data_IF_020344780805
#
_entry.id   IF_020344780805
#
_cell.length_a   1.000
_cell.length_b   1.000
_cell.length_c   1.000
_cell.angle_alpha   90.00
_cell.angle_beta   90.00
_cell.angle_gamma   90.00
#
_symmetry.space_group_name_H-M   'P 1'
#
loop_
_entity.id
_entity.type
_entity.pdbx_description
1 polymer ?
#
# COMPACT_ATOMS: atom_id res chain seq x y z
N UNK A 1 -34.09 12.14 25.21
CA UNK A 1 -33.47 10.91 25.59
C UNK A 1 -33.47 9.61 25.05
N UNK A 2 -33.09 9.48 24.00
CA UNK A 2 -33.32 8.35 22.99
C UNK A 2 -31.96 7.55 23.12
N UNK A 3 -32.39 6.42 24.05
CA UNK A 3 -31.16 5.60 24.23
C UNK A 3 -30.89 4.59 23.09
N UNK A 4 -29.25 5.11 22.24
CA UNK A 4 -28.59 4.66 21.65
C UNK A 4 -28.77 3.04 21.59
N UNK A 5 -29.64 2.10 20.30
CA UNK A 5 -29.38 0.73 20.15
C UNK A 5 -27.90 0.11 19.83
N UNK A 6 -27.58 -0.64 21.59
CA UNK A 6 -26.74 -1.23 21.42
C UNK A 6 -26.49 -2.51 20.37
N UNK A 7 -25.54 -1.86 18.85
CA UNK A 7 -25.54 -2.89 18.41
C UNK A 7 -25.50 -4.59 18.82
N UNK A 8 -26.16 -5.68 18.70
CA UNK A 8 -25.81 -6.65 18.91
C UNK A 8 -24.72 -7.41 18.49
N UNK A 9 -23.85 -7.78 19.42
CA UNK A 9 -22.54 -8.22 18.89
C UNK A 9 -23.10 -9.24 18.15
N UNK A 10 -21.89 -9.16 16.94
CA UNK A 10 -22.15 -10.20 15.82
C UNK A 10 -21.99 -11.58 16.41
N UNK A 11 -22.80 -12.38 15.86
CA UNK A 11 -22.33 -13.81 16.08
C UNK A 11 -20.96 -14.40 15.59
N UNK A 12 -19.99 -14.94 16.60
CA UNK A 12 -18.81 -15.58 16.01
C UNK A 12 -19.19 -16.95 15.29
N UNK A 13 -17.93 -16.27 14.37
CA UNK A 13 -17.84 -17.46 12.90
C UNK A 13 -17.69 -18.97 13.86
N UNK A 14 -18.37 -19.50 13.03
CA UNK A 14 -18.07 -21.30 12.91
C UNK A 14 -16.17 -21.88 12.96
N UNK A 15 -15.93 -21.99 14.10
CA UNK A 15 -14.23 -22.17 14.71
C UNK A 15 -13.96 -23.00 13.22
N UNK A 16 -14.75 -24.52 12.92
CA UNK A 16 -14.48 -25.22 11.68
C UNK A 16 -14.55 -24.60 10.80
N UNK A 17 -15.64 -23.89 10.44
CA UNK A 17 -15.70 -23.09 8.98
C UNK A 17 -14.45 -22.15 8.80
N UNK A 18 -14.06 -21.58 9.57
CA UNK A 18 -12.47 -20.56 10.12
C UNK A 18 -11.54 -21.97 9.34
N UNK A 19 -11.14 -22.70 10.19
CA UNK A 19 -10.30 -23.39 9.98
C UNK A 19 -10.08 -24.06 8.36
N UNK A 20 -11.04 -24.67 8.03
CA UNK A 20 -11.30 -25.14 6.42
C UNK A 20 -11.04 -24.27 5.05
N UNK A 21 -11.75 -23.08 5.76
CA UNK A 21 -11.30 -21.67 4.77
C UNK A 21 -9.80 -21.13 4.89
N UNK A 22 -9.45 -21.24 5.64
CA UNK A 22 -7.68 -20.68 5.95
C UNK A 22 -6.81 -21.89 5.39
N UNK A 23 -7.30 -23.35 5.23
CA UNK A 23 -6.72 -24.31 4.96
C UNK A 23 -6.77 -24.27 3.58
N UNK A 24 -8.12 -24.28 2.66
CA UNK A 24 -8.41 -23.98 1.38
C UNK A 24 -7.65 -22.78 1.38
N UNK A 25 -8.21 -21.65 1.05
CA UNK A 25 -6.82 -20.03 0.69
C UNK A 25 -5.49 -20.84 0.23
N UNK A 26 -5.22 -20.85 1.77
CA UNK A 26 -3.74 -21.46 2.19
C UNK A 26 -3.08 -22.49 0.66
N UNK A 27 -4.03 -23.13 0.70
CA UNK A 27 -3.12 -24.66 -0.45
C UNK A 27 -3.48 -24.26 -1.88
N UNK A 28 -4.59 -23.61 -2.13
CA UNK A 28 -4.79 -22.76 -3.50
C UNK A 28 -3.58 -22.14 -3.71
N UNK A 29 -3.25 -20.74 -2.27
CA UNK A 29 -2.03 -20.27 -2.87
C UNK A 29 -0.66 -20.61 -3.15
N UNK A 30 -0.72 -21.50 -2.00
CA UNK A 30 0.43 -22.37 -2.35
C UNK A 30 0.68 -23.00 -3.67
N UNK A 31 -0.51 -23.54 -4.70
CA UNK A 31 -0.27 -23.90 -5.86
C UNK A 31 -0.51 -23.00 -7.20
N UNK A 32 -0.95 -21.31 -6.80
CA UNK A 32 -1.31 -20.58 -7.89
C UNK A 32 -0.40 -19.19 -7.76
N UNK A 33 0.39 -19.56 -6.45
CA UNK A 33 0.68 -18.10 -6.34
C UNK A 33 1.76 -17.37 -7.25
N UNK A 34 1.47 -15.90 -7.75
CA UNK A 34 2.08 -15.38 -8.86
C UNK A 34 3.33 -15.34 -8.47
N UNK A 35 5.05 -15.56 -8.94
CA UNK A 35 6.35 -15.82 -8.96
C UNK A 35 6.61 -13.96 -8.74
N UNK A 36 6.46 -13.52 -7.80
CA UNK A 36 7.15 -12.33 -7.30
C UNK A 36 8.32 -12.30 -6.37
N UNK A 37 9.28 -11.59 -6.52
CA UNK A 37 10.56 -11.82 -5.90
C UNK A 37 10.58 -10.92 -4.61
N UNK A 38 9.85 -10.32 -4.52
CA UNK A 38 9.23 -9.34 -3.30
C UNK A 38 8.45 -10.35 -2.23
N UNK A 39 7.97 -11.14 -2.79
CA UNK A 39 7.39 -12.12 -1.86
C UNK A 39 8.01 -13.38 -1.17
N UNK A 40 9.43 -13.51 -1.95
CA UNK A 40 10.63 -14.19 -1.11
C UNK A 40 11.32 -13.81 -0.54
N UNK A 41 11.20 -12.55 0.13
CA UNK A 41 11.58 -11.52 1.04
C UNK A 41 10.65 -11.55 2.08
N UNK A 42 11.12 -12.01 3.20
CA UNK A 42 10.41 -11.58 4.82
C UNK A 42 11.08 -10.75 5.67
N UNK A 43 12.59 -10.41 5.53
CA UNK A 43 12.73 -9.38 6.56
C UNK A 43 12.35 -8.20 6.45
N UNK A 44 11.97 -7.81 8.01
CA UNK A 44 11.46 -6.17 8.04
C UNK A 44 11.53 -5.47 7.38
N UNK A 45 12.47 -4.71 6.82
CA UNK A 45 13.05 -3.86 6.07
C UNK A 45 12.25 -4.28 4.52
N UNK A 46 12.69 -5.06 3.74
CA UNK A 46 11.90 -5.37 2.59
C UNK A 46 10.32 -5.46 2.88
N UNK A 47 9.90 -6.30 4.01
CA UNK A 47 8.42 -5.67 3.44
C UNK A 47 7.89 -4.18 3.82
N UNK A 48 8.53 -3.71 4.83
CA UNK A 48 8.37 -2.22 4.80
C UNK A 48 8.34 -1.32 3.41
N UNK A 49 9.34 -1.71 2.72
CA UNK A 49 9.60 -1.00 1.53
C UNK A 49 8.51 -1.70 0.49
N UNK A 50 8.02 -2.74 0.47
CA UNK A 50 7.14 -3.25 -0.98
C UNK A 50 5.60 -2.97 -0.41
N UNK A 51 5.63 -2.93 0.89
CA UNK A 51 3.96 -2.39 1.29
C UNK A 51 3.79 -1.09 1.05
N UNK A 52 4.98 -0.26 1.27
CA UNK A 52 4.66 1.70 1.10
C UNK A 52 4.80 1.55 -0.36
N UNK A 53 5.86 1.03 -0.87
CA UNK A 53 5.76 0.60 -2.72
C UNK A 53 4.16 0.31 -3.15
N UNK A 54 3.68 -0.46 -2.94
CA UNK A 54 2.45 -0.95 -3.10
C UNK A 54 1.27 -0.74 -2.71
N UNK A 55 1.45 0.89 -1.96
CA UNK A 55 0.32 1.50 -1.79
C UNK A 55 0.12 2.34 -3.32
N UNK A 56 -1.25 2.09 -4.04
CA UNK A 56 -1.42 3.02 -5.35
C UNK A 56 -0.41 2.83 -6.28
N UNK A 57 0.16 1.40 -6.50
CA UNK A 57 0.82 0.81 -7.40
C UNK A 57 0.69 -0.41 -7.74
N UNK A 58 0.31 -0.77 -8.88
CA UNK A 58 0.44 -1.72 -9.31
C UNK A 58 1.52 -2.88 -8.53
N UNK A 59 1.45 -3.94 -8.20
CA UNK A 59 2.11 -5.02 -7.86
C UNK A 59 3.17 -5.73 -8.66
N UNK A 60 2.79 -6.01 -10.05
CA UNK A 60 4.05 -5.98 -11.09
C UNK A 60 5.19 -5.18 -10.84
N UNK A 61 4.79 -3.44 -10.86
CA UNK A 61 5.79 -2.56 -11.00
C UNK A 61 6.17 -2.65 -9.90
N UNK A 62 5.92 -2.40 -8.56
CA UNK A 62 6.63 -3.12 -7.46
C UNK A 62 7.34 -3.74 -7.18
N UNK A 63 7.16 -5.22 -7.59
CA UNK A 63 8.37 -6.42 -7.97
C UNK A 63 9.54 -5.88 -8.81
N UNK A 64 9.44 -4.77 -9.63
CA UNK A 64 10.44 -4.28 -10.68
C UNK A 64 11.39 -3.27 -9.94
N UNK A 65 10.28 -2.38 -9.38
CA UNK A 65 11.26 -1.25 -8.73
C UNK A 65 11.71 -1.31 -7.59
N UNK A 66 11.29 -2.25 -6.52
CA UNK A 66 11.30 -2.72 -5.63
C UNK A 66 12.81 -3.50 -4.93
N UNK A 67 13.03 -4.37 -6.13
CA UNK A 67 14.19 -5.16 -6.31
C UNK A 67 15.90 -4.03 -6.20
N UNK A 68 15.51 -3.22 -7.23
CA UNK A 68 16.57 -1.69 -8.17
C UNK A 68 16.35 -1.38 -7.04
N UNK A 69 15.52 -0.75 -5.78
CA UNK A 69 15.12 -0.16 -4.83
C UNK A 69 16.55 -0.58 -3.16
N UNK A 70 15.84 -1.83 -3.38
CA UNK A 70 16.58 -2.68 -2.06
C UNK A 70 18.17 -2.55 -2.29
N UNK A 71 18.50 -2.86 -4.05
CA UNK A 71 19.75 -3.22 -4.26
C UNK A 71 20.69 -2.12 -4.06
N UNK A 72 20.06 -0.81 -4.16
CA UNK A 72 20.83 0.62 -3.95
C UNK A 72 20.69 1.29 -2.70
N UNK A 73 19.52 0.89 -1.60
CA UNK A 73 19.63 0.65 -0.20
C UNK A 73 19.21 -0.32 0.67
N UNK A 74 20.44 -1.41 0.63
CA UNK A 74 20.20 -2.71 1.03
C UNK A 74 19.74 -2.91 2.51
N UNK A 75 19.78 -1.99 3.35
CA UNK A 75 19.36 -1.87 4.56
C UNK A 75 18.52 -1.03 5.59
N UNK A 76 17.74 -0.78 5.94
CA UNK A 76 17.16 0.41 6.90
C UNK A 76 18.16 1.52 7.11
N UNK A 77 19.29 1.04 7.58
CA UNK A 77 19.98 2.35 8.19
C UNK A 77 21.02 2.78 6.83
N UNK A 78 21.12 2.00 5.53
CA UNK A 78 21.26 2.91 4.67
C UNK A 78 20.26 3.99 3.56
N UNK A 79 19.41 3.43 3.71
CA UNK A 79 18.35 4.17 3.67
C UNK A 79 18.09 5.36 4.01
N UNK A 80 18.13 5.13 5.63
CA UNK A 80 17.78 6.12 6.72
C UNK A 80 18.93 7.45 6.61
N UNK A 81 20.10 7.13 5.95
CA UNK A 81 21.40 7.53 6.14
C UNK A 81 21.39 8.28 4.80
N UNK A 82 20.45 8.25 3.56
CA UNK A 82 20.60 8.75 2.32
C UNK A 82 20.31 9.77 2.29
N UNK A 83 20.84 10.37 0.91
CA UNK A 83 20.08 11.99 0.74
C UNK A 83 19.11 11.62 0.11
N UNK A 84 17.81 12.56 0.19
CA UNK A 84 16.57 12.64 -0.54
C UNK A 84 16.74 12.50 -1.39
N UNK A 85 17.45 13.36 -2.31
CA UNK A 85 17.81 13.38 -3.97
C UNK A 85 17.79 11.88 -4.45
N UNK A 86 18.62 11.12 -3.63
CA UNK A 86 18.75 9.66 -3.98
C UNK A 86 17.48 8.96 -3.87
N UNK A 87 17.10 9.19 -2.79
CA UNK A 87 15.87 8.14 -2.59
C UNK A 87 14.35 8.53 -3.43
N UNK A 88 14.58 9.90 -4.15
CA UNK A 88 13.87 10.76 -4.91
C UNK A 88 13.96 10.11 -6.35
N UNK A 89 15.09 9.71 -6.72
CA UNK A 89 16.07 9.42 -8.00
C UNK A 89 15.43 7.62 -8.30
N UNK A 90 15.95 6.83 -7.14
CA UNK A 90 15.09 5.74 -7.16
C UNK A 90 13.68 5.37 -6.58
N UNK A 91 13.11 6.18 -6.22
CA UNK A 91 11.89 6.41 -6.54
C UNK A 91 10.66 6.28 -7.63
N UNK A 92 11.60 6.88 -9.32
CA UNK A 92 11.40 7.22 -10.44
C UNK A 92 10.32 6.07 -11.10
N UNK A 93 9.28 6.89 -11.12
CA UNK A 93 8.25 5.50 -11.93
C UNK A 93 7.24 4.98 -10.79
N UNK A 94 7.73 5.09 -9.41
CA UNK A 94 6.26 4.99 -8.79
C UNK A 94 5.00 5.94 -8.45
N UNK A 95 5.37 6.67 -8.28
CA UNK A 95 4.64 8.29 -8.64
C UNK A 95 4.16 8.09 -7.15
N UNK A 96 3.41 9.45 -6.30
CA UNK A 96 3.12 9.76 -5.13
C UNK A 96 4.18 9.95 -4.59
N UNK A 97 5.58 10.64 -4.53
CA UNK A 97 6.61 10.45 -4.38
C UNK A 97 7.01 11.12 -2.60
N UNK A 98 5.91 11.46 -1.80
CA UNK A 98 5.48 11.77 -0.43
C UNK A 98 5.55 10.57 -0.05
N UNK A 99 5.32 9.45 -0.41
CA UNK A 99 5.77 8.10 0.35
C UNK A 99 7.23 7.98 0.45
N UNK A 100 8.17 8.40 -0.60
CA UNK A 100 9.19 7.80 -0.22
C UNK A 100 10.28 8.57 0.65
N UNK A 101 9.73 10.04 0.80
CA UNK A 101 10.03 10.83 1.84
C UNK A 101 9.63 10.32 3.16
N UNK A 102 8.31 9.33 3.28
CA UNK A 102 7.69 9.02 4.33
C UNK A 102 8.45 7.64 4.76
N UNK A 103 8.82 7.14 3.97
CA UNK A 103 9.54 5.74 4.04
C UNK A 103 11.31 5.78 4.76
N UNK A 104 11.68 7.07 4.09
CA UNK A 104 12.92 7.47 4.23
C UNK A 104 12.83 8.00 5.92
N UNK A 105 12.32 8.79 6.29
CA UNK A 105 11.81 9.24 8.02
C UNK A 105 11.33 8.25 8.70
N UNK A 106 10.07 6.96 8.50
CA UNK A 106 10.43 5.40 9.11
C UNK A 106 11.48 5.02 9.30
N UNK A 107 12.25 4.73 8.24
CA UNK A 107 13.74 4.59 8.40
C UNK A 107 14.52 4.98 9.41
N UNK A 108 14.97 6.16 9.29
CA UNK A 108 15.42 7.02 10.45
C UNK A 108 14.58 6.76 11.89
N UNK A 109 13.57 6.96 11.87
CA UNK A 109 12.79 6.71 13.37
C UNK A 109 13.20 5.26 13.83
N UNK A 110 13.25 4.21 12.94
CA UNK A 110 12.64 3.20 13.31
C UNK A 110 14.72 2.91 13.44
N UNK A 111 15.41 3.39 12.61
CA UNK A 111 16.83 3.25 13.59
C UNK A 111 17.51 3.78 14.62
N UNK A 112 16.74 4.90 15.10
CA UNK A 112 16.74 5.39 16.23
C UNK A 112 16.07 5.49 17.38
N UNK A 113 15.24 4.28 17.37
CA UNK A 113 14.76 2.99 18.01
C UNK A 113 15.18 1.76 18.07
N UNK A 114 16.60 1.46 17.44
CA UNK A 114 17.27 0.27 17.64
C UNK A 114 16.35 -0.80 16.57
N UNK A 115 15.94 -0.50 15.89
CA UNK A 115 15.27 -1.40 14.23
C UNK A 115 13.97 -1.56 14.13
N UNK A 116 13.04 -2.26 13.62
CA UNK A 116 11.77 -2.19 12.79
C UNK A 116 11.10 -3.06 13.87
N UNK A 117 9.87 -2.08 14.83
CA UNK A 117 9.20 -3.32 15.94
C UNK A 117 8.89 -4.64 15.27
N UNK A 118 7.95 -5.27 16.15
CA UNK A 118 7.50 -6.29 15.83
C UNK A 118 5.67 -5.84 15.79
N UNK A 119 5.63 -5.40 16.85
CA UNK A 119 4.23 -4.86 17.14
C UNK A 119 3.39 -3.69 16.57
N UNK A 120 2.32 -4.18 15.87
CA UNK A 120 1.35 -3.64 15.36
C UNK A 120 1.53 -1.42 15.50
N UNK A 121 0.96 -1.58 17.00
CA UNK A 121 1.22 -0.04 17.43
C UNK A 121 2.37 0.55 17.89
N UNK A 122 3.57 -0.25 17.46
CA UNK A 122 4.59 0.72 17.32
C UNK A 122 5.50 0.94 16.22
N UNK A 123 4.83 -0.14 15.13
CA UNK A 123 4.65 0.52 13.84
C UNK A 123 4.22 1.41 13.62
N UNK A 124 2.81 1.35 13.92
CA UNK A 124 1.84 2.47 13.75
C UNK A 124 2.68 3.73 14.04
N UNK A 125 3.09 3.93 15.22
CA UNK A 125 3.74 5.38 15.38
C UNK A 125 5.15 6.03 14.81
N UNK A 126 5.29 4.94 13.35
CA UNK A 126 6.67 5.37 12.61
C UNK A 126 6.02 6.06 11.56
N UNK A 127 6.53 7.12 10.89
CA UNK A 127 5.68 8.35 9.86
C UNK A 127 5.48 7.56 8.85
N UNK A 128 4.35 8.39 8.74
CA UNK A 128 3.93 7.44 7.80
C UNK A 128 3.32 6.11 7.39
N UNK A 129 3.27 5.28 8.71
CA UNK A 129 2.80 3.47 8.59
C UNK A 129 1.34 3.83 8.96
N UNK A 130 0.58 4.04 8.75
CA UNK A 130 -0.74 3.43 8.79
C UNK A 130 -1.24 2.24 9.25
N UNK A 131 -2.60 1.78 10.00
CA UNK A 131 -2.88 0.41 10.33
C UNK A 131 -2.44 -1.27 9.43
N UNK A 132 -2.75 -0.21 8.32
CA UNK A 132 -2.73 -1.44 7.01
C UNK A 132 -1.14 -2.09 6.78
N UNK A 133 -0.03 -1.04 6.98
CA UNK A 133 0.78 -1.13 6.48
C UNK A 133 2.06 -1.66 7.40
N UNK A 134 1.53 -1.37 9.04
CA UNK A 134 2.03 -1.86 10.35
C UNK A 134 1.21 -3.13 10.19
N UNK A 135 0.39 -3.80 10.02
CA UNK A 135 -0.17 -5.11 10.09
C UNK A 135 0.21 -6.16 8.91
N UNK A 136 1.05 -5.53 7.74
CA UNK A 136 1.52 -6.35 6.55
C UNK A 136 2.91 -6.44 7.21
N UNK A 137 3.53 -5.64 7.63
CA UNK A 137 4.53 -5.65 8.57
C UNK A 137 4.70 -6.59 9.60
N UNK A 138 3.88 -6.95 10.54
CA UNK A 138 3.48 -7.20 11.68
C UNK A 138 3.63 -8.95 11.13
N UNK A 139 2.67 -9.17 10.35
CA UNK A 139 2.16 -10.45 9.76
C UNK A 139 3.09 -11.03 8.91
N UNK A 140 3.92 -10.43 7.83
CA UNK A 140 4.89 -10.94 7.20
C UNK A 140 6.15 -10.98 7.23
N UNK A 141 6.95 -10.45 8.20
CA UNK A 141 8.14 -10.39 8.50
C UNK A 141 8.22 -11.05 10.35
N UNK A 142 7.08 -10.48 11.09
CA UNK A 142 7.40 -10.82 12.16
C UNK A 142 6.66 -12.24 12.94
N UNK A 143 6.03 -12.46 11.92
CA UNK A 143 4.78 -13.79 12.03
C UNK A 143 3.29 -13.74 12.73
N UNK A 144 2.93 -12.10 12.95
CA UNK A 144 1.98 -11.75 13.45
C UNK A 144 0.82 -12.16 13.07
N UNK A 145 -0.21 -12.13 13.86
CA UNK A 145 -1.62 -13.06 13.16
C UNK A 145 -2.93 -11.86 12.70
N UNK A 146 -2.05 -10.88 12.85
CA UNK A 146 -3.54 -9.69 12.38
C UNK A 146 -3.07 -9.29 11.36
N UNK A 147 -4.24 -9.98 10.70
CA UNK A 147 -4.78 -9.73 8.86
C UNK A 147 -4.69 -8.63 8.84
N UNK A 148 -3.56 -7.88 7.25
CA UNK A 148 -4.21 -6.13 7.25
C UNK A 148 -5.33 -6.53 6.36
N UNK A 149 -5.90 -5.47 6.34
CA UNK A 149 -7.59 -5.24 5.78
C UNK A 149 -7.63 -4.11 5.02
N UNK A 150 -7.45 -4.63 3.43
CA UNK A 150 -7.57 -3.37 2.67
C UNK A 150 -9.04 -3.25 2.00
N UNK A 151 -9.03 -2.78 0.64
CA UNK A 151 -10.56 -2.71 -0.05
C UNK A 151 -10.87 -4.16 -0.46
N UNK A 152 -9.85 -4.80 -1.16
CA UNK A 152 -10.10 -6.15 -1.61
C UNK A 152 -10.32 -6.97 -0.27
N UNK A 153 -9.62 -7.34 1.03
CA UNK A 153 -9.23 -8.17 1.77
C UNK A 153 -10.64 -7.96 2.44
N UNK A 154 -10.64 -6.68 2.58
CA UNK A 154 -12.58 -6.14 3.29
C UNK A 154 -13.69 -6.78 2.77
N UNK A 155 -13.33 -6.64 1.08
CA UNK A 155 -14.68 -7.47 0.26
C UNK A 155 -14.35 -8.80 0.42
N UNK A 156 -13.84 -9.64 0.64
CA UNK A 156 -13.39 -11.30 0.43
C UNK A 156 -14.14 -11.78 2.30
N UNK A 157 -13.66 -10.65 3.09
CA UNK A 157 -14.00 -10.63 4.71
C UNK A 157 -15.40 -10.33 4.76
N UNK A 158 -16.23 -9.86 3.77
CA UNK A 158 -17.22 -9.46 4.28
C UNK A 158 -18.29 -10.57 3.61
N UNK A 159 -17.59 -11.22 2.14
CA UNK A 159 -18.36 -12.62 1.57
C UNK A 159 -18.56 -13.56 2.60
N UNK A 160 -16.80 -13.82 2.68
CA UNK A 160 -16.86 -15.05 4.12
C UNK A 160 -18.29 -14.79 5.16
N UNK A 161 -18.06 -13.77 5.69
CA UNK A 161 -19.21 -13.86 6.71
C UNK A 161 -20.50 -13.76 6.37
N UNK A 162 -20.81 -13.42 5.43
CA UNK A 162 -22.25 -13.64 4.98
C UNK A 162 -22.57 -12.20 4.51
N UNK A 163 -22.01 -10.82 4.84
CA UNK A 163 -22.79 -9.77 5.22
C UNK A 163 -23.48 -9.07 3.81
N UNK A 164 -24.94 -8.75 4.49
CA UNK A 164 -25.69 -8.46 3.57
C UNK A 164 -25.34 -6.62 2.93
N UNK A 165 -24.85 -6.21 3.96
CA UNK A 165 -24.19 -4.76 4.27
C UNK A 165 -22.59 -4.21 4.01
N UNK A 166 -22.58 -3.84 3.54
CA UNK A 166 -21.07 -3.06 3.44
C UNK A 166 -20.92 -3.31 5.78
N UNK A 167 -19.69 -3.94 5.73
CA UNK A 167 -19.23 -3.38 7.01
C UNK A 167 -18.57 -2.52 7.24
N UNK A 168 -18.38 -2.07 8.75
CA UNK A 168 -17.67 -0.92 9.33
C UNK A 168 -16.41 -1.23 9.09
N UNK A 169 -15.62 -0.10 8.84
CA UNK A 169 -13.87 -0.45 9.24
C UNK A 169 -13.35 -1.57 10.51
N UNK A 170 -13.78 -1.12 11.51
CA UNK A 170 -13.45 -1.44 12.21
C UNK A 170 -13.91 -3.18 12.49
N UNK A 171 -15.28 -3.44 11.91
CA UNK A 171 -16.29 -4.47 12.17
C UNK A 171 -15.45 -5.92 11.02
N UNK A 172 -15.13 -5.32 10.13
CA UNK A 172 -14.40 -6.36 9.17
C UNK A 172 -12.84 -6.37 9.72
N UNK A 173 -11.97 -5.38 10.19
CA UNK A 173 -11.04 -5.90 10.71
C UNK A 173 -11.08 -6.93 11.75
N UNK A 174 -12.03 -6.89 13.00
CA UNK A 174 -12.70 -7.92 14.19
C UNK A 174 -12.85 -9.21 13.11
N UNK A 175 -13.66 -9.33 11.65
CA UNK A 175 -13.62 -10.38 11.63
C UNK A 175 -12.79 -11.33 10.48
N UNK A 176 -11.69 -10.03 10.06
CA UNK A 176 -10.04 -10.73 9.75
C UNK A 176 -9.46 -11.43 10.80
N UNK A 177 -9.44 -10.75 12.18
CA UNK A 177 -8.80 -10.87 13.24
C UNK A 177 -9.31 -12.95 13.85
N UNK A 178 -10.56 -12.72 13.75
CA UNK A 178 -11.35 -14.01 13.65
C UNK A 178 -10.66 -15.17 12.96
N UNK A 179 -10.57 -14.88 11.64
CA UNK A 179 -9.25 -16.06 10.59
C UNK A 179 -7.93 -15.81 11.00
N UNK A 180 -7.62 -14.44 11.23
CA UNK A 180 -6.37 -14.87 11.74
C UNK A 180 -5.85 -15.65 13.03
N UNK A 181 -6.58 -15.57 14.27
CA UNK A 181 -6.52 -16.47 15.52
C UNK A 181 -6.33 -17.97 14.98
N UNK A 182 -7.10 -18.09 14.57
CA UNK A 182 -6.82 -19.82 13.63
C UNK A 182 -5.59 -19.93 12.99
N UNK A 183 -4.67 -19.19 12.76
CA UNK A 183 -3.72 -19.31 12.06
C UNK A 183 -2.34 -19.81 12.36
N UNK A 184 -1.57 -20.39 12.15
CA UNK A 184 -0.02 -20.83 12.34
C UNK A 184 0.93 -19.09 12.20
N UNK A 185 1.81 -19.29 12.91
CA UNK A 185 2.63 -17.99 13.21
C UNK A 185 3.27 -18.19 11.26
N UNK A 186 2.94 -16.76 11.08
CA UNK A 186 3.66 -16.63 9.29
C UNK A 186 2.51 -16.59 8.51
N UNK A 187 1.53 -17.47 8.94
CA UNK A 187 0.41 -17.83 7.99
C UNK A 187 -0.49 -16.82 7.66
N UNK A 188 -0.82 -15.74 8.79
CA UNK A 188 -1.50 -14.58 8.75
C UNK A 188 -0.80 -13.90 7.25
N UNK A 189 0.52 -13.29 7.21
CA UNK A 189 0.65 -12.65 5.79
C UNK A 189 0.62 -13.35 4.55
N UNK A 190 0.84 -14.79 4.79
CA UNK A 190 0.66 -16.12 3.15
C UNK A 190 -0.92 -15.83 2.65
N UNK A 191 -2.12 -15.81 3.87
CA UNK A 191 -3.52 -15.42 4.07
C UNK A 191 -3.44 -14.15 3.45
N UNK A 192 -3.12 -12.76 3.85
CA UNK A 192 -3.38 -11.86 3.16
C UNK A 192 -2.85 -11.49 1.68
N UNK A 193 -2.14 -12.15 1.33
CA UNK A 193 -1.41 -12.19 -0.18
C UNK A 193 -2.14 -13.04 -1.35
N UNK A 194 -2.59 -13.89 -0.57
CA UNK A 194 -3.65 -14.91 -1.04
C UNK A 194 -4.95 -14.37 -1.04
N UNK A 195 -5.49 -13.68 -0.23
CA UNK A 195 -6.85 -12.98 -0.54
C UNK A 195 -6.62 -12.02 -1.46
N UNK A 196 -5.43 -11.41 -0.96
CA UNK A 196 -5.11 -10.32 -2.83
C UNK A 196 -5.40 -10.71 -3.77
N UNK A 197 -4.59 -11.55 -4.46
CA UNK A 197 -4.61 -12.88 -5.34
C UNK A 197 -6.18 -13.33 -5.51
N UNK A 198 -6.54 -13.58 -5.01
CA UNK A 198 -8.03 -14.30 -5.45
C UNK A 198 -8.63 -12.90 -5.26
N UNK A 199 -9.18 -11.78 -4.50
CA UNK A 199 -9.58 -10.84 -5.08
C UNK A 199 -9.26 -10.17 -6.42
N UNK A 200 -8.42 -10.51 -7.03
CA UNK A 200 -7.93 -9.77 -8.29
C UNK A 200 -8.32 -10.79 -9.15
N UNK A 201 -8.07 -12.05 -9.23
CA UNK A 201 -8.39 -13.16 -10.13
C UNK A 201 -9.60 -13.59 -9.96
N UNK A 202 -10.48 -13.84 -8.98
CA UNK A 202 -11.76 -15.20 -9.04
C UNK A 202 -12.85 -14.12 -8.39
N UNK A 203 -12.41 -13.48 -6.86
CA UNK A 203 -13.58 -12.86 -6.30
C UNK A 203 -13.33 -10.97 -6.22
N UNK A 204 -13.89 -10.86 -7.83
CA UNK A 204 -13.66 -9.90 -8.26
C UNK A 204 -14.88 -9.15 -7.66
N UNK A 205 -14.90 -7.48 -7.50
CA UNK A 205 -16.00 -6.67 -6.75
C UNK A 205 -17.35 -6.68 -7.57
N UNK A 206 -17.68 -6.76 -8.91
CA UNK A 206 -18.06 -7.61 -9.69
C UNK A 206 -18.36 -8.42 -10.46
N UNK A 207 -19.39 -9.13 -10.37
CA UNK A 207 -19.35 -10.85 -11.54
C UNK A 207 -18.33 -11.42 -10.86
N UNK A 208 -18.03 -11.93 -9.75
CA UNK A 208 -17.25 -12.78 -9.36
C UNK A 208 -17.13 -14.13 -9.72
N UNK A 209 -16.15 -14.84 -9.63
CA UNK A 209 -15.99 -15.93 -10.57
C UNK A 209 -16.32 -17.27 -9.14
N UNK A 210 -17.36 -17.36 -8.61
CA UNK A 210 -18.12 -18.44 -7.38
C UNK A 210 -17.66 -19.69 -7.74
N UNK A 211 -17.56 -20.12 -9.22
CA UNK A 211 -18.09 -21.46 -9.83
C UNK A 211 -15.91 -21.82 -9.91
N UNK A 212 -15.27 -20.94 -9.47
CA UNK A 212 -13.71 -21.32 -9.75
C UNK A 212 -13.05 -20.96 -8.60
N UNK A 213 -13.91 -20.71 -7.52
CA UNK A 213 -13.36 -19.91 -6.20
C UNK A 213 -13.04 -21.25 -5.29
N UNK A 214 -11.98 -21.32 -4.93
CA UNK A 214 -11.32 -22.61 -3.91
C UNK A 214 -12.15 -22.29 -2.49
N UNK A 215 -12.72 -21.73 -2.36
CA UNK A 215 -13.46 -21.16 -1.24
C UNK A 215 -14.94 -21.15 -1.39
N UNK A 216 -15.56 -21.76 -2.25
CA UNK A 216 -17.12 -21.61 -2.88
C UNK A 216 -17.56 -22.62 -1.68
N UNK A 217 -17.09 -23.77 -1.47
CA UNK A 217 -17.99 -24.58 -0.66
C UNK A 217 -18.13 -24.06 0.95
N UNK A 218 -17.52 -22.87 0.88
CA UNK A 218 -17.28 -22.30 2.70
C UNK A 218 -17.88 -21.06 2.95
N UNK A 219 -18.26 -20.52 1.32
CA UNK A 219 -18.70 -19.04 1.31
C UNK A 219 -19.97 -19.09 1.62
N UNK A 220 -20.80 -18.51 2.44
CA UNK A 220 -21.89 -18.09 2.25
C UNK A 220 -22.40 -17.48 1.14
N UNK A 221 -21.73 -16.52 0.78
CA UNK A 221 -22.03 -15.51 -0.45
C UNK A 221 -21.75 -15.85 -1.68
N UNK A 222 -21.51 -17.69 -1.67
CA UNK A 222 -21.32 -17.82 -3.05
C UNK A 222 -22.59 -18.65 -4.20
N UNK A 223 -22.48 -17.55 -5.40
CA UNK A 223 -23.22 -17.74 -6.31
C UNK A 223 -24.17 -16.62 -6.01
N UNK A 224 -23.73 -15.88 -5.22
CA UNK A 224 -24.81 -14.48 -5.40
C UNK A 224 -24.19 -13.40 -6.52
N UNK A 225 -25.19 -12.45 -7.48
CA UNK A 225 -25.14 -11.62 -7.92
C UNK A 225 -24.72 -10.16 -7.05
N UNK A 226 -23.67 -9.67 -7.71
CA UNK A 226 -23.13 -8.25 -7.04
C UNK A 226 -22.98 -7.19 -7.95
N UNK A 227 -23.93 -6.14 -8.00
CA UNK A 227 -23.97 -5.06 -8.87
C UNK A 227 -22.84 -4.38 -9.28
N UNK A 228 -22.89 -4.07 -10.68
CA UNK A 228 -21.27 -3.09 -10.92
C UNK A 228 -21.74 -2.04 -10.16
N UNK A 229 -20.83 -0.97 -9.87
CA UNK A 229 -20.90 0.15 -9.26
C UNK A 229 -20.59 1.02 -10.12
N UNK A 230 -21.76 2.00 -11.02
CA UNK A 230 -22.47 2.79 -11.79
C UNK A 230 -20.79 3.37 -11.95
N UNK A 231 -20.12 3.27 -13.09
CA UNK A 231 -18.54 4.10 -13.80
C UNK A 231 -19.05 5.28 -13.72
N UNK A 232 -18.79 6.37 -12.97
CA UNK A 232 -18.61 7.58 -13.55
C UNK A 232 -18.80 7.81 -15.29
N UNK A 233 -20.05 8.62 -15.33
CA UNK A 233 -19.90 9.02 -17.17
C UNK A 233 -19.22 10.09 -17.52
N UNK A 234 -18.77 10.86 -16.38
CA UNK A 234 -17.63 12.38 -16.63
C UNK A 234 -16.95 11.83 -17.44
N UNK A 235 -16.52 12.49 -18.44
CA UNK A 235 -15.38 12.47 -19.04
C UNK A 235 -13.93 12.41 -18.25
N UNK A 236 -13.00 11.63 -18.30
CA UNK A 236 -11.96 11.50 -17.67
C UNK A 236 -11.17 12.55 -18.25
N UNK A 237 -10.32 13.61 -16.90
CA UNK A 237 -9.24 14.25 -17.79
C UNK A 237 -8.19 13.53 -18.56
N UNK A 238 -7.79 13.83 -19.09
CA UNK A 238 -6.65 13.57 -19.67
C UNK A 238 -5.23 13.55 -18.95
N UNK A 239 -4.50 12.11 -18.88
CA UNK A 239 -3.64 12.50 -17.97
C UNK A 239 -2.50 13.65 -17.92
N UNK A 240 -2.06 13.68 -19.00
CA UNK A 240 -1.04 15.04 -19.26
C UNK A 240 -1.74 16.17 -18.47
N UNK A 241 -3.16 16.80 -18.63
CA UNK A 241 -3.60 17.64 -17.81
C UNK A 241 -3.83 17.75 -16.37
N UNK A 242 -3.18 16.68 -15.84
CA UNK A 242 -3.49 16.53 -14.03
C UNK A 242 -1.81 17.25 -13.78
N UNK A 243 -2.74 17.37 -12.25
CA UNK A 243 -0.95 17.72 -11.03
C UNK A 243 -0.44 16.76 -11.39
N UNK A 244 -0.80 15.56 -11.63
CA UNK A 244 0.23 14.13 -10.95
C UNK A 244 1.32 14.39 -11.83
N UNK A 245 0.76 14.50 -13.27
CA UNK A 245 1.93 14.76 -14.58
C UNK A 245 2.66 15.61 -14.69
N UNK A 246 2.79 16.91 -14.42
CA UNK A 246 3.05 18.06 -14.25
C UNK A 246 4.05 17.95 -13.05
N UNK A 247 3.75 17.57 -12.00
CA UNK A 247 4.42 17.16 -10.50
C UNK A 247 5.74 16.09 -11.50
N UNK A 248 5.24 15.22 -11.78
CA UNK A 248 6.26 14.21 -12.35
C UNK A 248 7.20 14.83 -13.30
N UNK A 249 6.82 15.38 -14.55
CA UNK A 249 7.74 16.49 -14.98
C UNK A 249 9.06 17.03 -14.99
N UNK A 250 8.27 17.86 -13.54
CA UNK A 250 9.33 18.53 -12.86
C UNK A 250 10.09 18.10 -12.17
N UNK A 251 9.64 16.84 -11.39
CA UNK A 251 10.55 15.61 -11.05
C UNK A 251 11.74 15.27 -11.97
N UNK A 252 11.27 14.61 -13.06
CA UNK A 252 12.27 14.36 -14.10
C UNK A 252 13.31 15.80 -14.42
N UNK A 253 13.22 16.77 -14.59
CA UNK A 253 13.94 18.26 -15.04
C UNK A 253 14.56 18.18 -13.35
N UNK A 254 14.37 18.22 -11.86
CA UNK A 254 15.15 18.52 -11.37
C UNK A 254 15.98 17.42 -11.26
N UNK A 255 15.63 16.11 -11.11
CA UNK A 255 16.69 14.57 -11.29
C UNK A 255 17.71 14.53 -12.34
N UNK A 256 17.75 15.17 -13.57
CA UNK A 256 18.52 15.45 -14.65
C UNK A 256 19.96 16.48 -13.96
N UNK A 257 19.30 17.44 -13.59
CA UNK A 257 19.89 18.63 -13.33
C UNK A 257 20.86 18.49 -12.25
N UNK A 258 20.05 17.34 -11.00
CA UNK A 258 21.22 17.05 -10.08
C UNK A 258 21.29 18.18 -9.54
N UNK A 259 22.48 18.36 -8.73
CA UNK A 259 22.91 19.70 -7.69
C UNK A 259 23.39 20.64 -8.39
N UNK A 260 23.06 20.96 -9.67
CA UNK A 260 22.99 22.35 -10.20
C UNK A 260 21.62 22.83 -10.61
N UNK A 261 20.65 22.31 -10.25
CA UNK A 261 19.39 22.57 -10.12
C UNK A 261 18.86 22.87 -11.73
N UNK A 262 17.82 22.91 -11.82
CA UNK A 262 16.97 23.21 -12.75
C UNK A 262 16.19 24.65 -12.88
N UNK A 263 16.11 25.85 -13.62
CA UNK A 263 15.44 26.67 -14.10
C UNK A 263 14.19 26.50 -14.17
N UNK A 264 12.85 26.35 -13.53
CA UNK A 264 11.57 26.30 -13.47
C UNK A 264 10.72 27.37 -13.57
N UNK A 265 10.35 27.79 -15.33
CA UNK A 265 9.57 29.01 -15.21
C UNK A 265 9.37 28.67 -16.94
N UNK A 266 8.32 29.41 -17.20
CA UNK A 266 7.36 29.07 -18.09
C UNK A 266 6.52 27.93 -18.39
N UNK A 267 5.54 27.08 -19.18
CA UNK A 267 4.58 26.70 -19.61
C UNK A 267 5.20 25.11 -19.31
N UNK A 268 4.19 24.09 -19.50
CA UNK A 268 4.96 22.82 -19.69
C UNK A 268 3.18 21.92 -19.67
N UNK A 269 3.63 21.70 -21.27
CA UNK A 269 2.78 20.89 -21.81
C UNK A 269 1.26 21.88 -22.15
N UNK A 270 0.25 21.37 -21.47
CA UNK A 270 -1.36 22.31 -20.79
C UNK A 270 -0.99 23.07 -19.97
N UNK A 271 0.36 23.02 -19.00
CA UNK A 271 0.03 23.84 -17.46
C UNK A 271 0.29 24.86 -18.18
N UNK A 272 0.04 26.27 -17.76
CA UNK A 272 0.36 27.81 -17.21
C UNK A 272 1.65 28.12 -16.20
N UNK A 273 2.42 28.85 -16.82
CA UNK A 273 3.50 28.86 -15.76
C UNK A 273 2.99 29.74 -14.58
N UNK A 274 1.74 29.83 -14.45
CA UNK A 274 1.14 30.47 -12.92
C UNK A 274 1.02 28.50 -12.14
N UNK A 275 0.64 27.48 -13.04
CA UNK A 275 0.55 26.87 -12.57
C UNK A 275 1.64 25.41 -12.42
N UNK A 276 2.54 25.84 -13.38
CA UNK A 276 3.93 25.46 -12.74
C UNK A 276 4.42 26.04 -11.76
N UNK A 277 4.51 27.21 -11.40
CA UNK A 277 4.81 27.82 -10.34
C UNK A 277 4.51 27.45 -9.17
N UNK A 278 2.75 26.89 -9.17
CA UNK A 278 2.06 27.00 -7.75
C UNK A 278 2.80 25.43 -7.51
N UNK A 279 3.12 24.43 -8.83
CA UNK A 279 3.47 23.55 -8.32
C UNK A 279 4.74 22.89 -8.15
N UNK A 280 5.81 23.74 -7.71
CA UNK A 280 7.08 23.56 -7.77
C UNK A 280 6.95 24.01 -6.42
N UNK A 281 6.62 25.16 -6.17
CA UNK A 281 6.54 25.91 -4.67
C UNK A 281 5.43 24.55 -3.42
N UNK A 282 4.46 24.16 -4.11
CA UNK A 282 4.22 22.89 -2.95
C UNK A 282 5.44 21.75 -3.28
N UNK A 283 5.73 21.81 -4.26
CA UNK A 283 6.82 20.14 -3.92
C UNK A 283 7.89 21.02 -3.25
N UNK A 284 7.88 22.45 -2.79
CA UNK A 284 9.45 22.64 -1.89
C UNK A 284 8.24 22.51 -0.51
N UNK A 285 7.94 22.84 -0.55
CA UNK A 285 6.88 22.74 0.81
C UNK A 285 6.57 21.48 1.58
N UNK A 286 6.29 20.45 0.91
CA UNK A 286 6.11 18.97 0.72
C UNK A 286 7.50 18.47 1.04
N UNK A 287 8.83 18.91 0.88
CA UNK A 287 10.21 18.43 0.81
C UNK A 287 10.74 17.53 -0.34
N UNK A 288 10.10 17.84 -1.38
CA UNK A 288 10.26 17.82 -2.82
C UNK A 288 11.31 17.98 -3.97
N UNK A 289 11.52 19.26 -3.37
CA UNK A 289 12.53 20.13 -4.15
C UNK A 289 13.12 20.95 -3.05
N UNK A 290 13.79 21.70 -3.41
CA UNK A 290 14.53 23.11 -2.60
C UNK A 290 14.68 23.88 -3.78
N UNK A 291 14.98 25.46 -3.41
CA UNK A 291 15.04 26.66 -4.25
C UNK A 291 16.77 27.12 -3.73
N UNK A 292 17.30 27.41 -5.52
CA UNK A 292 18.69 27.63 -4.82
C UNK A 292 18.52 29.38 -5.10
N UNK A 293 17.10 29.95 -4.93
CA UNK A 293 16.99 31.57 -5.38
C UNK A 293 16.36 31.58 -6.54
N UNK A 294 15.62 32.93 -6.78
CA UNK A 294 15.04 32.94 -8.04
C UNK A 294 13.73 31.73 -8.65
N UNK A 295 14.04 32.03 -9.66
CA UNK A 295 13.52 30.50 -10.42
C UNK A 295 14.01 28.94 -10.41
N UNK A 296 15.07 29.06 -9.69
CA UNK A 296 16.07 27.59 -10.21
C UNK A 296 16.07 26.69 -8.68
N UNK A 297 15.59 25.77 -8.98
CA UNK A 297 15.52 24.58 -8.15
C UNK A 297 16.01 23.51 -8.16
N UNK A 298 16.23 22.28 -6.74
CA UNK A 298 16.78 21.06 -7.42
C UNK A 298 16.46 19.86 -6.10
N UNK A 299 16.69 19.03 -6.33
CA UNK A 299 16.43 17.86 -5.32
C UNK A 299 16.70 18.11 -4.14
N UNK A 300 16.32 17.77 -3.28
CA UNK A 300 16.67 18.08 -1.72
C UNK A 300 18.11 17.35 -1.14
N UNK A 301 19.21 18.40 -1.08
CA UNK A 301 20.60 17.36 -0.40
C UNK A 301 20.43 17.82 1.16
N UNK A 302 21.53 16.73 1.81
CA UNK A 302 21.87 17.07 3.39
C UNK A 302 22.75 17.72 3.44
N UNK A 303 22.12 19.24 3.95
CA UNK A 303 23.15 20.04 4.14
C UNK A 303 24.05 20.53 3.07
N UNK A 304 23.76 22.14 2.64
CA UNK A 304 24.28 23.37 2.37
C UNK A 304 24.60 24.11 3.71
#
# INVERSE_FOLDING_TARGET
MTKAARGAAAQPLDLELIRKTNRALLAWYAATARPLKIRERSDPYSVLVSEVMAQQTQISRVDQLATVFLARFPTLESLAAAETADVLVAWKGLGYNRRALALQRAAAAAVAAGGLPANVDALMKLPGIGPYTARAVAAIAFGGREIPVDVNIARIVARLVGADAPLAPREVQARANEFGAELADGEAGAWAQAAMDLASSTCRAAAPKCGECPLRDYCPSAGRTFAKVPRSSEPRTPFTKTARWLRGRLLDELREAGRAGAQVAGERGEHSEAVVAATINKMVSEGLAESLGGDRYRLPHRGD
#
